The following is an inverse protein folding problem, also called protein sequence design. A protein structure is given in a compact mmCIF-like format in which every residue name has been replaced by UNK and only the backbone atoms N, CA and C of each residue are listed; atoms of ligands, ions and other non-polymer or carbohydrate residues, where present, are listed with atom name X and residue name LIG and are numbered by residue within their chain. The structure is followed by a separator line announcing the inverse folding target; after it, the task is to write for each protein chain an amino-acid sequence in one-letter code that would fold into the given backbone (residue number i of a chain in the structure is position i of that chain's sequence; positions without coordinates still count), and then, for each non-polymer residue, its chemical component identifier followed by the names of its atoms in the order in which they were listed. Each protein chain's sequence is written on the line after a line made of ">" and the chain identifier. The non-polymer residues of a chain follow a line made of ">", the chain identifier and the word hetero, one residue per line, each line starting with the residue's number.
data_IF_179376884559
#
_entry.id   IF_179376884559
#
_cell.length_a   1.000
_cell.length_b   1.000
_cell.length_c   1.000
_cell.angle_alpha   90.00
_cell.angle_beta   90.00
_cell.angle_gamma   90.00
#
_symmetry.space_group_name_H-M   'P 1'
#
loop_
_entity.id
_entity.type
_entity.pdbx_description
1 polymer ?
#
# COMPACT_ATOMS: atom_id res chain seq x y z
N UNK A 1 27.45 -1.66 -14.02
CA UNK A 1 27.08 -0.38 -13.41
C UNK A 1 25.96 -1.11 -12.47
N UNK A 2 25.88 -0.43 -10.87
CA UNK A 2 24.75 -0.96 -10.27
C UNK A 2 23.80 -0.61 -10.14
N UNK A 3 22.66 -1.12 -10.85
CA UNK A 3 20.91 -0.79 -11.44
C UNK A 3 20.52 0.06 -10.06
N UNK A 4 20.62 1.34 -10.52
CA UNK A 4 20.05 1.95 -9.67
C UNK A 4 18.39 1.70 -9.26
N UNK A 5 18.11 1.39 -8.07
CA UNK A 5 17.00 1.07 -7.73
C UNK A 5 16.08 2.07 -7.69
N UNK A 6 14.83 2.15 -8.45
CA UNK A 6 13.89 2.94 -8.35
C UNK A 6 13.61 3.25 -7.13
N UNK A 7 13.19 5.04 -6.94
CA UNK A 7 13.00 5.61 -5.81
C UNK A 7 11.85 5.16 -5.27
N UNK A 8 11.45 4.91 -4.17
CA UNK A 8 10.04 4.18 -3.60
C UNK A 8 8.87 5.17 -3.69
N UNK A 9 7.82 4.75 -4.44
CA UNK A 9 6.75 5.55 -4.11
C UNK A 9 5.03 5.10 -4.06
N UNK A 10 4.03 5.48 -3.88
CA UNK A 10 2.80 5.16 -3.50
C UNK A 10 2.55 3.40 -4.01
N UNK A 11 2.63 4.18 -5.42
CA UNK A 11 2.17 3.22 -6.29
C UNK A 11 2.27 1.79 -6.42
N UNK A 12 4.23 2.25 -6.11
CA UNK A 12 4.79 0.78 -6.35
C UNK A 12 4.64 0.31 -5.16
N UNK A 13 4.47 0.48 -3.52
CA UNK A 13 4.23 -0.21 -2.73
C UNK A 13 2.60 -0.75 -2.52
N UNK A 14 1.66 0.13 -3.23
CA UNK A 14 0.29 -0.31 -3.74
C UNK A 14 0.40 -1.71 -4.84
N UNK A 15 0.78 -1.30 -5.36
CA UNK A 15 1.13 -2.24 -6.91
C UNK A 15 1.97 -3.77 -6.30
N UNK A 16 3.10 -3.72 -5.48
CA UNK A 16 3.38 -4.80 -5.09
C UNK A 16 2.45 -5.10 -3.84
N UNK A 17 1.83 -4.82 -3.17
CA UNK A 17 0.19 -5.12 -2.30
C UNK A 17 -0.62 -6.04 -2.71
N UNK A 18 -0.56 -5.42 -4.05
CA UNK A 18 -2.37 -6.08 -5.14
C UNK A 18 -1.74 -7.29 -5.26
N UNK A 19 -0.61 -7.41 -6.11
CA UNK A 19 -0.01 -8.75 -6.93
C UNK A 19 0.63 -9.47 -5.86
N UNK A 20 0.52 -9.15 -4.58
CA UNK A 20 1.16 -10.20 -3.14
C UNK A 20 -0.19 -10.73 -2.77
N UNK A 21 -1.24 -10.51 -2.42
CA UNK A 21 -2.71 -10.38 -1.92
C UNK A 21 -3.26 -11.08 -3.35
N UNK A 22 -3.01 -11.14 -4.49
CA UNK A 22 -3.71 -11.72 -5.54
C UNK A 22 -3.04 -12.99 -5.59
N UNK A 23 -1.89 -12.96 -5.05
CA UNK A 23 -1.11 -14.28 -5.15
C UNK A 23 -1.45 -15.55 -4.22
N UNK A 24 -1.40 -14.98 -2.25
CA UNK A 24 -1.98 -15.58 -1.41
C UNK A 24 -3.15 -15.84 -1.28
N UNK A 25 -4.29 -15.24 -1.55
CA UNK A 25 -5.66 -14.96 -1.47
C UNK A 25 -5.68 -14.24 0.24
N UNK A 26 -6.95 -13.49 0.35
CA UNK A 26 -7.14 -12.72 1.13
C UNK A 26 -8.13 -13.98 2.66
N UNK A 27 -7.28 -13.40 3.60
CA UNK A 27 -7.79 -14.06 4.63
C UNK A 27 -8.98 -13.70 5.49
N UNK A 28 -9.79 -14.49 5.07
CA UNK A 28 -11.20 -14.38 6.46
C UNK A 28 -10.83 -15.52 7.96
N UNK A 29 -11.24 -14.50 8.85
CA UNK A 29 -11.19 -14.67 10.17
C UNK A 29 -11.36 -16.21 10.52
N UNK A 30 -12.31 -17.37 9.98
CA UNK A 30 -12.72 -18.68 10.52
C UNK A 30 -12.27 -19.54 9.91
N UNK A 31 -11.53 -20.08 8.92
CA UNK A 31 -10.86 -20.57 7.85
C UNK A 31 -9.34 -21.24 7.71
N UNK A 32 -8.67 -20.92 8.43
CA UNK A 32 -7.16 -20.94 7.50
C UNK A 32 -5.99 -20.93 8.29
N UNK A 33 -6.17 -21.22 9.72
CA UNK A 33 -4.88 -21.97 10.46
C UNK A 33 -4.96 -23.37 10.19
N UNK A 34 -4.06 -23.14 8.82
CA UNK A 34 -3.74 -24.69 8.52
C UNK A 34 -2.21 -24.77 8.25
N UNK A 35 -1.18 -25.25 9.26
CA UNK A 35 0.37 -25.15 9.71
C UNK A 35 1.22 -25.83 8.16
N UNK A 36 0.60 -26.67 7.30
CA UNK A 36 1.34 -27.31 5.87
C UNK A 36 0.92 -25.89 4.85
N UNK A 37 0.27 -24.98 5.43
CA UNK A 37 0.20 -24.15 4.01
C UNK A 37 0.71 -22.60 4.78
N UNK A 38 1.22 -22.70 6.16
CA UNK A 38 1.54 -21.21 6.59
C UNK A 38 2.75 -20.32 6.11
N UNK A 39 3.67 -20.83 4.90
CA UNK A 39 4.79 -19.93 4.68
C UNK A 39 4.54 -18.54 3.81
N UNK A 40 5.17 -18.54 2.58
CA UNK A 40 5.23 -16.72 1.86
C UNK A 40 3.72 -17.33 0.86
N UNK A 41 2.86 -18.06 1.44
CA UNK A 41 1.56 -18.35 0.57
C UNK A 41 0.53 -18.84 1.38
N UNK A 42 0.48 -18.46 2.94
CA UNK A 42 -0.67 -18.11 3.79
C UNK A 42 -1.67 -17.11 3.40
N UNK A 43 -2.92 -17.28 2.98
CA UNK A 43 -3.56 -15.96 2.69
C UNK A 43 -3.24 -14.67 3.80
N UNK A 44 -3.34 -13.94 3.07
CA UNK A 44 -3.11 -12.64 4.47
C UNK A 44 -4.44 -11.59 4.38
N UNK A 45 -4.49 -10.41 5.51
CA UNK A 45 -5.58 -8.99 5.27
C UNK A 45 -4.65 -8.56 4.16
N UNK A 46 -5.80 -7.28 4.15
CA UNK A 46 -5.33 -6.42 3.22
C UNK A 46 -4.07 -5.07 3.94
N UNK A 47 -4.08 -5.12 5.14
CA UNK A 47 -3.20 -4.42 6.04
C UNK A 47 -1.98 -5.68 5.68
N UNK A 48 -1.90 -6.58 6.05
CA UNK A 48 -0.71 -7.54 5.41
C UNK A 48 -0.08 -7.07 4.26
N UNK A 49 -0.76 -7.43 3.59
CA UNK A 49 -0.42 -6.81 2.23
C UNK A 49 -0.13 -5.69 1.67
N UNK A 50 -0.52 -4.61 2.15
CA UNK A 50 0.49 -3.43 2.12
C UNK A 50 1.54 -3.49 2.65
N UNK A 51 1.88 -4.55 4.22
CA UNK A 51 3.35 -3.85 4.73
C UNK A 51 4.22 -5.19 3.83
N UNK A 52 3.61 -6.25 3.43
CA UNK A 52 4.57 -6.52 2.24
C UNK A 52 5.01 -5.82 0.75
N UNK A 53 3.68 -4.83 0.34
CA UNK A 53 4.03 -3.88 -0.18
C UNK A 53 5.27 -2.51 0.12
N UNK A 54 5.36 -2.80 1.35
CA UNK A 54 6.33 -1.27 2.03
C UNK A 54 7.58 -2.14 2.02
N UNK A 55 7.13 -3.28 2.41
CA UNK A 55 8.82 -4.50 2.68
C UNK A 55 9.97 -4.34 1.24
N UNK A 56 8.89 -4.76 0.10
CA UNK A 56 9.17 -4.34 -1.11
C UNK A 56 9.95 -3.46 -1.61
N UNK A 57 9.60 -1.96 -1.16
CA UNK A 57 10.61 -0.85 -1.75
C UNK A 57 11.28 -0.38 -0.32
N UNK A 58 10.94 -0.76 0.98
CA UNK A 58 12.06 -0.53 2.10
C UNK A 58 13.49 -0.33 1.31
N UNK A 59 14.33 0.46 1.80
CA UNK A 59 15.90 0.89 1.29
C UNK A 59 16.42 0.47 2.49
N UNK A 60 17.76 -0.22 2.14
CA UNK A 60 18.73 -0.88 3.50
C UNK A 60 19.01 0.19 4.44
N UNK A 61 18.80 -0.59 5.56
CA UNK A 61 19.29 -0.09 6.91
C UNK A 61 20.31 0.97 7.02
N UNK A 62 21.80 0.84 6.39
CA UNK A 62 22.87 1.67 5.98
C UNK A 62 22.70 2.58 4.81
N UNK A 63 21.67 2.73 4.48
CA UNK A 63 21.28 4.12 3.39
C UNK A 63 20.43 5.39 4.40
N UNK A 64 21.03 6.12 4.85
CA UNK A 64 20.35 7.02 5.69
C UNK A 64 20.22 8.33 4.73
N UNK A 65 19.35 9.24 5.16
CA UNK A 65 19.26 10.35 4.28
C UNK A 65 17.91 10.12 3.49
N UNK A 66 18.36 11.18 2.07
CA UNK A 66 17.20 11.31 1.59
C UNK A 66 16.36 10.19 0.91
N UNK A 67 16.70 8.71 0.56
CA UNK A 67 16.27 7.49 0.59
C UNK A 67 15.22 6.73 1.10
N UNK A 68 15.64 7.63 2.92
CA UNK A 68 14.83 7.02 4.14
C UNK A 68 13.68 7.67 3.99
N UNK A 69 14.12 9.06 3.75
CA UNK A 69 12.74 10.32 3.46
C UNK A 69 11.78 9.83 2.74
N UNK A 70 12.39 9.76 1.22
CA UNK A 70 11.20 9.82 0.40
C UNK A 70 10.63 8.10 0.36
N UNK A 71 11.18 7.20 1.19
CA UNK A 71 10.75 5.51 1.84
C UNK A 71 9.84 5.97 2.37
N UNK A 72 9.47 7.15 3.82
CA UNK A 72 8.61 7.47 4.85
C UNK A 72 7.65 8.06 4.36
N UNK A 73 8.02 8.98 3.16
CA UNK A 73 6.97 9.51 2.82
C UNK A 73 5.51 8.64 1.56
N UNK A 74 6.32 8.02 1.02
CA UNK A 74 5.93 7.00 0.07
C UNK A 74 4.88 5.62 0.93
N UNK A 75 5.23 5.32 2.22
CA UNK A 75 4.98 4.75 3.14
C UNK A 75 3.43 5.54 3.78
N UNK A 76 3.64 6.73 4.31
CA UNK A 76 2.69 7.50 4.53
C UNK A 76 1.53 7.82 3.66
N UNK A 77 1.97 8.34 2.34
CA UNK A 77 0.83 8.55 1.35
C UNK A 77 0.47 7.15 0.70
N UNK A 78 1.09 6.26 0.54
CA UNK A 78 0.41 5.04 0.56
C UNK A 78 -1.09 4.59 1.09
N UNK A 79 -0.54 4.58 2.80
CA UNK A 79 -1.73 4.30 3.71
C UNK A 79 -2.63 5.15 3.95
N UNK A 80 -2.77 6.34 3.26
CA UNK A 80 -3.72 7.43 3.52
C UNK A 80 -4.36 7.14 1.85
N UNK A 81 -3.84 7.06 0.81
CA UNK A 81 -4.53 6.60 -0.38
C UNK A 81 -5.42 5.37 -0.14
N UNK A 82 -5.07 4.63 0.10
CA UNK A 82 -5.39 2.96 -0.11
C UNK A 82 -6.72 3.21 1.46
N UNK A 83 -6.21 3.98 2.36
CA UNK A 83 -7.81 3.95 3.66
C UNK A 83 -8.69 5.14 3.12
N UNK A 84 -8.46 5.85 2.39
CA UNK A 84 -9.19 6.50 1.63
C UNK A 84 -9.85 5.90 0.26
N UNK A 85 -9.43 5.06 -0.26
CA UNK A 85 -10.13 4.47 -1.21
C UNK A 85 -11.13 3.35 -0.44
N UNK A 86 -10.67 2.22 0.45
CA UNK A 86 -11.74 1.65 1.57
C UNK A 86 -13.35 2.47 1.79
N UNK A 87 -12.12 3.38 1.98
CA UNK A 87 -13.52 4.37 2.95
C UNK A 87 -14.16 5.00 2.12
N UNK A 88 -13.97 4.52 0.54
CA UNK A 88 -15.31 5.50 -0.19
C UNK A 88 -14.71 6.98 -0.44
N UNK A 89 -14.43 7.68 0.88
CA UNK A 89 -13.96 8.97 0.91
C UNK A 89 -12.73 9.38 1.78
N UNK A 90 -12.05 10.60 1.74
CA UNK A 90 -11.18 11.07 2.31
C UNK A 90 -11.84 11.29 4.09
N UNK A 91 -10.42 10.22 5.01
CA UNK A 91 -10.57 9.93 6.23
C UNK A 91 -10.69 11.26 7.21
N UNK A 92 -11.60 11.69 7.85
CA UNK A 92 -11.68 12.75 8.84
C UNK A 92 -10.86 12.65 9.58
N UNK A 93 -9.87 13.62 10.13
CA UNK A 93 -9.26 13.84 11.51
C UNK A 93 -10.14 13.40 12.74
N UNK A 94 -11.43 13.97 12.90
CA UNK A 94 -12.34 14.10 13.85
C UNK A 94 -12.91 12.53 14.12
N UNK A 95 -12.39 11.45 13.62
CA UNK A 95 -12.53 9.98 13.29
C UNK A 95 -11.81 9.10 14.32
N UNK A 96 -10.42 9.57 14.11
CA UNK A 96 -9.55 9.26 14.88
C UNK A 96 -9.24 9.99 16.01
N UNK A 97 -9.09 11.12 16.36
CA UNK A 97 -9.10 11.63 17.58
C UNK A 97 -10.68 11.43 18.41
N UNK A 98 -11.98 11.22 17.68
CA UNK A 98 -12.69 10.96 18.99
C UNK A 98 -12.30 9.02 19.85
N UNK A 99 -11.57 8.58 18.92
CA UNK A 99 -10.95 7.13 19.35
C UNK A 99 -9.80 7.35 20.14
N UNK A 100 -9.66 8.54 20.23
CA UNK A 100 -7.91 8.80 21.00
C UNK A 100 -7.02 7.84 20.11
N UNK A 101 -7.02 7.71 18.59
CA UNK A 101 -6.12 7.04 17.86
C UNK A 101 -5.06 7.80 16.98
N UNK A 102 -4.22 7.72 16.63
CA UNK A 102 -3.21 7.98 16.22
C UNK A 102 -3.45 8.08 14.61
N UNK A 103 -3.59 8.87 13.85
CA UNK A 103 -3.71 8.79 12.33
C UNK A 103 -3.38 7.66 11.32
N UNK A 104 -2.26 7.26 11.47
CA UNK A 104 -1.67 5.71 11.66
C UNK A 104 -2.34 4.71 12.02
N UNK A 105 -2.56 4.00 13.28
CA UNK A 105 -3.57 3.57 14.04
C UNK A 105 -5.10 2.91 13.29
N UNK A 106 -5.18 4.46 13.19
CA UNK A 106 -6.99 4.31 12.66
C UNK A 106 -7.10 4.24 11.06
N UNK A 107 -6.17 4.37 10.31
CA UNK A 107 -6.28 3.82 9.07
C UNK A 107 -5.60 2.25 9.04
N UNK A 108 -4.69 1.92 9.49
CA UNK A 108 -4.22 0.43 9.31
C UNK A 108 -5.73 -0.25 10.30
N UNK A 109 -6.19 -0.04 11.14
CA UNK A 109 -7.40 -0.66 11.42
C UNK A 109 -8.37 -1.04 10.35
N UNK A 110 -8.75 0.52 9.39
CA UNK A 110 -10.20 0.65 8.55
C UNK A 110 -9.19 -0.71 7.40
N UNK A 111 -8.14 -0.60 7.10
CA UNK A 111 -7.56 -1.49 5.97
C UNK A 111 -7.63 -3.00 6.78
N UNK A 112 -7.64 -3.32 8.11
CA UNK A 112 -7.76 -4.54 8.79
C UNK A 112 -9.24 -4.97 8.78
N UNK A 113 -10.31 -4.09 9.18
CA UNK A 113 -11.31 -4.33 9.32
C UNK A 113 -12.41 -4.29 7.96
N UNK A 114 -11.71 -3.86 6.80
CA UNK A 114 -12.06 -4.06 5.45
C UNK A 114 -12.22 -5.08 4.73
N UNK A 115 -11.08 -5.60 5.16
CA UNK A 115 -10.80 -6.95 4.67
C UNK A 115 -10.99 -8.49 5.30
N UNK A 116 -11.43 -7.76 6.63
CA UNK A 116 -12.36 -8.62 7.59
C UNK A 116 -14.11 -9.18 7.09
N UNK A 117 -14.92 -8.14 6.31
CA UNK A 117 -16.17 -8.04 5.77
C UNK A 117 -16.47 -9.44 5.09
N UNK A 118 -17.10 -10.56 5.38
CA UNK A 118 -17.72 -11.48 5.04
C UNK A 118 -17.85 -11.77 3.63
N UNK A 119 -18.32 -10.55 2.92
CA UNK A 119 -18.81 -10.58 1.21
C UNK A 119 -17.05 -10.49 0.54
N UNK A 120 -16.34 -9.58 1.18
CA UNK A 120 -14.94 -9.56 0.41
C UNK A 120 -14.21 -10.89 -0.25
N UNK A 121 -13.53 -10.94 -1.12
CA UNK A 121 -12.74 -11.88 -1.66
C UNK A 121 -11.21 -11.61 -2.30
N UNK A 122 -10.41 -12.04 -2.73
CA UNK A 122 -9.08 -11.57 -3.48
C UNK A 122 -8.88 -10.62 -4.89
N UNK A 123 -10.34 -11.22 -5.34
CA UNK A 123 -9.77 -9.85 -6.79
C UNK A 123 -10.47 -9.00 -6.32
N UNK A 124 -11.97 -8.73 -5.27
CA UNK A 124 -11.94 -6.89 -5.09
C UNK A 124 -11.11 -6.71 -4.48
N UNK A 125 -10.15 -7.29 -3.35
CA UNK A 125 -8.65 -6.81 -2.78
C UNK A 125 -7.85 -6.06 -3.53
N UNK A 126 -7.61 -7.18 -4.53
CA UNK A 126 -6.31 -6.94 -5.23
C UNK A 126 -6.71 -5.61 -6.26
N UNK A 127 -8.13 -5.57 -6.60
CA UNK A 127 -8.74 -4.50 -8.00
C UNK A 127 -8.75 -3.04 -7.09
N UNK A 128 -9.26 -3.13 -5.80
CA UNK A 128 -9.53 -1.88 -5.09
C UNK A 128 -7.80 -1.66 -4.63
N UNK A 129 -7.06 -2.10 -3.99
CA UNK A 129 -5.86 -2.03 -4.01
C UNK A 129 -4.93 -1.22 -5.55
N UNK A 130 -5.29 -1.89 -6.79
CA UNK A 130 -5.06 -1.30 -8.21
C UNK A 130 -5.70 0.21 -8.04
N UNK A 131 -6.73 0.10 -7.82
CA UNK A 131 -7.27 1.75 -8.19
C UNK A 131 -6.36 2.73 -7.44
N UNK A 132 -6.75 2.05 -6.28
CA UNK A 132 -5.53 3.08 -5.11
C UNK A 132 -4.17 3.15 -5.59
N UNK A 133 -3.99 2.66 -6.09
CA UNK A 133 -2.35 2.56 -7.36
C UNK A 133 -2.16 3.61 -7.82
N UNK A 134 -3.82 3.62 -9.40
CA UNK A 134 -3.52 4.35 -10.38
C UNK A 134 -4.14 5.99 -9.67
N UNK A 135 -4.51 6.14 -8.39
CA UNK A 135 -4.85 7.49 -8.11
C UNK A 135 -3.33 8.35 -8.05
N UNK A 136 -2.15 7.41 -7.53
CA UNK A 136 -0.80 8.24 -7.55
C UNK A 136 -0.09 7.56 -8.59
N UNK A 137 -0.34 7.83 -9.91
CA UNK A 137 0.88 7.90 -10.78
C UNK A 137 2.30 8.18 -10.60
N UNK A 138 3.18 7.67 -11.01
CA UNK A 138 4.44 7.97 -10.17
C UNK A 138 4.89 9.51 -10.92
N UNK A 139 5.06 10.27 -10.23
CA UNK A 139 5.79 11.64 -10.64
C UNK A 139 6.84 11.61 -11.67
N UNK A 140 7.04 10.39 -12.61
CA UNK A 140 8.28 10.06 -13.52
C UNK A 140 7.47 10.10 -14.85
N UNK A 141 6.60 10.24 -15.34
CA UNK A 141 6.07 10.38 -16.47
C UNK A 141 5.97 11.31 -17.34
N UNK A 142 5.94 12.97 -16.34
CA UNK A 142 5.84 14.17 -17.05
C UNK A 142 6.91 15.10 -16.35
N UNK A 143 7.96 15.42 -16.99
CA UNK A 143 9.12 16.10 -17.33
C UNK A 143 9.79 15.85 -18.59
N UNK A 144 9.94 15.48 -19.69
CA UNK A 144 10.63 15.47 -20.56
C UNK A 144 9.09 16.25 -21.77
N UNK A 145 8.85 17.07 -21.44
CA UNK A 145 8.27 18.11 -22.56
C UNK A 145 9.46 19.18 -22.94
N UNK A 146 10.40 19.09 -23.69
CA UNK A 146 11.50 19.98 -24.36
C UNK A 146 10.65 21.15 -25.16
N UNK A 147 10.46 22.23 -24.06
CA UNK A 147 10.07 23.43 -24.95
C UNK A 147 10.42 23.90 -25.83
N UNK A 148 10.57 23.93 -27.21
CA UNK A 148 11.17 24.47 -28.10
C UNK A 148 11.34 26.21 -27.85
N UNK A 149 12.59 26.58 -28.07
CA UNK A 149 12.93 28.14 -28.07
C UNK A 149 12.10 28.54 -29.19
N UNK A 150 11.58 29.05 -29.17
CA UNK A 150 11.23 29.89 -30.86
C UNK A 150 11.77 31.46 -30.39
N UNK A 151 12.39 32.15 -31.43
CA UNK A 151 13.04 33.32 -31.75
C UNK A 151 12.49 34.45 -31.31
#
# INVERSE_FOLDING_TARGET
>A
MPTRKLPATPARILTAAADHIERVGLYHGDHLWQPGRMGDTAPCTVLHAWERGVRSVRPRWSVRGEPWNIFQRALFDSLVVLSNQVNGRPVSRVRWRKLRLTEDAYRRTLLWCWGDEPERNTAEAAAMIRTAAALHPSDGDHSILGSPLSR
#
